data_IF_130998500667
#
_entry.id   IF_130998500667
#
_cell.length_a   1.000
_cell.length_b   1.000
_cell.length_c   1.000
_cell.angle_alpha   90.00
_cell.angle_beta   90.00
_cell.angle_gamma   90.00
#
_symmetry.space_group_name_H-M   'P 1'
#
loop_
_entity.id
_entity.type
_entity.pdbx_description
1 polymer ?
#
# COMPACT_ATOMS: atom_id res chain seq x y z
N UNK A 1 -36.73 5.97 5.80
CA UNK A 1 -35.87 7.00 4.78
C UNK A 1 -34.36 7.59 5.69
N UNK A 2 -33.75 6.31 6.48
CA UNK A 2 -32.65 6.67 7.35
C UNK A 2 -31.65 6.03 7.13
N UNK A 3 -30.04 5.48 6.50
CA UNK A 3 -29.74 4.52 6.31
C UNK A 3 -28.09 4.71 5.53
N UNK A 4 -27.58 6.23 5.94
CA UNK A 4 -26.15 6.16 5.08
C UNK A 4 -25.28 6.93 6.47
N UNK A 5 -25.68 7.23 7.59
CA UNK A 5 -24.98 8.33 8.67
C UNK A 5 -24.13 7.44 8.96
N UNK A 6 -24.15 6.32 9.59
CA UNK A 6 -23.09 5.32 10.04
C UNK A 6 -22.31 4.96 9.28
N UNK A 7 -22.00 4.52 8.39
CA UNK A 7 -21.32 4.05 7.25
C UNK A 7 -20.13 5.05 6.43
N UNK A 8 -20.84 6.56 6.64
CA UNK A 8 -20.11 7.31 6.29
C UNK A 8 -19.07 7.83 7.22
N UNK A 9 -19.65 7.70 8.70
CA UNK A 9 -18.69 7.62 9.67
C UNK A 9 -17.37 7.14 9.82
N UNK A 10 -18.03 5.73 9.53
CA UNK A 10 -16.83 4.82 9.93
C UNK A 10 -16.07 4.86 8.74
N UNK A 11 -16.09 4.78 7.16
CA UNK A 11 -15.36 5.01 6.23
C UNK A 11 -14.56 6.55 6.92
N UNK A 12 -14.91 7.39 6.85
CA UNK A 12 -14.10 8.67 7.68
C UNK A 12 -12.99 8.31 8.32
N UNK A 13 -13.59 7.52 9.89
CA UNK A 13 -12.86 7.25 11.00
C UNK A 13 -11.52 5.94 10.41
N UNK A 14 -12.06 5.00 9.67
CA UNK A 14 -10.88 4.04 8.97
C UNK A 14 -10.07 4.88 7.81
N UNK A 15 -10.23 5.79 7.51
CA UNK A 15 -9.45 6.67 6.49
C UNK A 15 -8.33 7.72 7.63
N UNK A 16 -9.06 8.12 8.41
CA UNK A 16 -8.04 9.09 9.32
C UNK A 16 -7.19 7.96 10.08
N UNK A 17 -7.79 6.90 10.35
CA UNK A 17 -6.74 6.09 10.73
C UNK A 17 -5.83 5.94 10.29
N UNK A 18 -6.10 5.00 8.76
CA UNK A 18 -4.83 4.46 8.15
C UNK A 18 -4.08 5.85 7.78
N UNK A 19 -4.80 7.07 7.42
CA UNK A 19 -3.04 8.09 6.83
C UNK A 19 -2.64 8.01 8.45
N UNK A 20 -2.86 8.25 10.10
CA UNK A 20 -2.23 8.57 10.34
C UNK A 20 -1.53 6.99 10.93
N UNK A 21 -1.65 5.95 10.89
CA UNK A 21 -0.57 4.68 10.40
C UNK A 21 0.65 4.77 9.89
N UNK A 22 0.20 5.09 8.12
CA UNK A 22 0.97 5.44 7.11
C UNK A 22 2.24 6.52 7.68
N UNK A 23 1.47 8.06 8.17
CA UNK A 23 2.57 8.84 8.26
C UNK A 23 3.09 8.50 9.41
N UNK A 24 3.10 7.64 10.47
CA UNK A 24 3.91 6.98 11.97
C UNK A 24 5.25 6.00 11.09
N UNK A 25 4.42 4.79 10.15
CA UNK A 25 5.32 3.92 9.78
C UNK A 25 6.60 5.28 8.66
N UNK A 26 6.01 5.83 7.81
CA UNK A 26 6.85 6.83 7.39
C UNK A 26 7.86 7.64 7.50
N UNK A 27 7.23 8.26 9.35
CA UNK A 27 8.57 8.75 9.83
C UNK A 27 8.95 8.15 10.34
N UNK A 28 9.03 6.99 10.92
CA UNK A 28 9.93 6.12 11.53
C UNK A 28 10.95 5.63 10.54
N UNK A 29 10.34 5.21 8.92
CA UNK A 29 11.47 4.27 7.67
C UNK A 29 12.44 5.90 7.68
N UNK A 30 11.86 7.09 7.83
CA UNK A 30 12.75 7.88 7.05
C UNK A 30 13.49 8.53 8.26
N UNK A 31 13.87 8.15 9.43
CA UNK A 31 14.56 8.21 10.42
C UNK A 31 15.54 7.25 10.05
N UNK A 32 15.04 5.77 10.26
CA UNK A 32 15.89 4.41 9.97
C UNK A 32 16.73 3.44 8.79
N UNK A 33 16.10 4.38 7.34
CA UNK A 33 15.98 3.91 6.24
C UNK A 33 15.79 4.92 5.63
N UNK A 34 16.37 6.06 5.47
CA UNK A 34 16.22 7.58 4.40
C UNK A 34 15.62 6.94 2.91
N UNK A 35 14.84 7.10 2.46
CA UNK A 35 14.67 6.89 0.89
C UNK A 35 13.84 5.85 0.83
N UNK A 36 13.85 5.38 1.21
CA UNK A 36 12.90 3.57 1.31
C UNK A 36 11.02 4.01 1.21
N UNK A 37 10.84 3.39 0.50
CA UNK A 37 9.39 3.66 0.49
C UNK A 37 8.60 2.67 1.39
N UNK A 38 7.61 2.79 1.80
CA UNK A 38 6.69 1.61 2.89
C UNK A 38 6.39 0.74 2.01
N UNK A 39 6.21 0.55 0.58
CA UNK A 39 5.94 -0.51 -0.10
C UNK A 39 7.29 -1.86 -0.21
N UNK A 40 8.71 -0.64 -0.50
CA UNK A 40 10.07 -1.25 -0.70
C UNK A 40 9.99 -1.79 0.54
N UNK A 41 9.92 -1.45 1.88
CA UNK A 41 10.11 -1.98 3.22
C UNK A 41 9.02 -3.30 3.68
N UNK A 42 7.45 -3.26 3.16
CA UNK A 42 7.33 -4.59 3.47
C UNK A 42 7.71 -5.66 2.40
N UNK A 43 8.29 -5.13 1.38
CA UNK A 43 8.93 -6.37 0.44
C UNK A 43 9.98 -7.08 1.13
N UNK A 44 10.99 -5.75 2.02
CA UNK A 44 11.79 -6.10 2.43
C UNK A 44 11.25 -7.11 3.46
N UNK A 45 10.55 -7.04 4.32
CA UNK A 45 10.05 -7.46 5.79
C UNK A 45 9.48 -9.25 5.31
N UNK A 46 8.73 -8.95 4.29
CA UNK A 46 8.37 -10.25 3.71
C UNK A 46 9.85 -11.01 3.14
N UNK A 47 10.74 -10.19 2.71
CA UNK A 47 11.78 -11.04 2.07
C UNK A 47 12.95 -11.72 3.15
N UNK A 48 12.81 -11.14 4.40
CA UNK A 48 13.66 -11.00 5.54
C UNK A 48 13.16 -12.44 6.31
N UNK A 49 11.76 -13.39 5.88
CA UNK A 49 11.69 -14.52 6.66
C UNK A 49 12.62 -16.02 5.92
N UNK A 50 13.63 -15.26 4.59
CA UNK A 50 14.41 -16.13 4.45
C UNK A 50 13.67 -16.94 3.13
N UNK A 51 12.58 -17.28 2.98
CA UNK A 51 12.12 -18.23 2.39
C UNK A 51 11.83 -17.51 0.79
N UNK A 52 11.62 -18.48 -0.35
CA UNK A 52 11.36 -17.92 -1.49
C UNK A 52 9.95 -17.95 -2.42
N UNK A 53 9.47 -16.11 -2.33
CA UNK A 53 8.31 -15.72 -2.20
C UNK A 53 8.08 -15.17 -3.38
N UNK A 54 6.90 -15.95 -4.55
CA UNK A 54 6.58 -15.50 -5.83
C UNK A 54 6.53 -14.00 -6.11
N UNK A 55 5.98 -13.46 -7.18
CA UNK A 55 5.88 -11.89 -7.66
C UNK A 55 4.54 -11.35 -6.94
N UNK A 56 3.83 -12.71 -7.18
CA UNK A 56 2.33 -12.23 -6.72
C UNK A 56 2.25 -12.16 -5.10
N UNK A 57 2.62 -12.91 -4.33
CA UNK A 57 2.57 -13.27 -3.36
C UNK A 57 3.34 -11.57 -2.49
N UNK A 58 4.79 -11.45 -3.18
CA UNK A 58 4.99 -9.87 -2.62
C UNK A 58 4.29 -9.14 -3.58
N UNK A 59 3.65 -8.94 -4.54
CA UNK A 59 3.05 -7.76 -5.00
C UNK A 59 1.22 -7.60 -4.22
N UNK A 60 0.58 -8.59 -3.68
CA UNK A 60 -0.34 -8.82 -2.42
C UNK A 60 0.39 -8.57 -1.02
N UNK A 61 1.29 -8.68 -0.59
CA UNK A 61 2.20 -8.28 0.69
C UNK A 61 1.95 -6.96 0.52
N UNK A 62 2.75 -6.11 -0.32
CA UNK A 62 3.11 -5.03 -0.51
C UNK A 62 1.89 -4.06 -0.73
N UNK A 63 0.77 -4.49 -0.93
CA UNK A 63 -0.64 -3.83 -1.41
C UNK A 63 -0.35 -3.02 -2.60
N UNK A 64 0.00 -3.64 -3.25
CA UNK A 64 0.85 -2.95 -4.65
C UNK A 64 -0.49 -3.42 -5.59
N UNK A 65 -1.08 -1.94 -6.07
CA UNK A 65 -2.24 -2.04 -7.10
C UNK A 65 -1.73 -3.29 -8.50
N UNK A 66 -2.70 -3.98 -8.38
CA UNK A 66 -2.29 -5.34 -9.69
C UNK A 66 -1.88 -4.25 -10.88
N UNK A 67 -0.47 -4.55 -11.46
CA UNK A 67 -0.23 -3.82 -12.34
C UNK A 67 -1.06 -3.73 -13.36
N UNK A 68 -0.79 -2.33 -13.80
CA UNK A 68 -1.74 -1.50 -15.04
C UNK A 68 -1.18 -2.51 -16.34
N UNK A 69 -2.11 -3.61 -16.87
CA UNK A 69 -2.30 -3.66 -17.61
C UNK A 69 -1.85 -3.11 -18.82
N UNK A 70 -0.35 -2.85 -18.97
CA UNK A 70 -0.29 -2.10 -19.88
C UNK A 70 -0.92 -1.53 -21.56
N UNK A 71 -1.62 -0.42 -21.64
CA UNK A 71 -2.64 -0.17 -22.32
C UNK A 71 -1.96 0.36 -24.13
N UNK A 72 -1.27 -1.22 -24.65
CA UNK A 72 -1.05 -0.78 -25.77
C UNK A 72 -1.84 -0.14 -26.27
N UNK A 73 -2.17 1.30 -26.35
CA UNK A 73 -3.54 2.32 -27.28
C UNK A 73 -2.89 3.93 -26.64
N UNK A 74 -1.35 4.25 -26.94
CA UNK A 74 -1.11 5.17 -26.85
C UNK A 74 -0.68 5.70 -28.60
N UNK A 75 -0.62 6.56 -29.63
CA UNK A 75 0.06 6.53 -30.39
C UNK A 75 0.74 5.98 -31.46
N UNK A 76 0.09 4.96 -32.34
CA UNK A 76 0.56 5.51 -34.02
C UNK A 76 -0.66 6.46 -34.40
N UNK A 77 -0.02 7.73 -34.29
CA UNK A 77 -0.47 9.09 -34.75
C UNK A 77 1.05 9.83 -35.62
#
# INVERSE_FOLDING_TARGET
MTGTKPQRDLAHLLSRAEHAAVRRFTAALEAEAPGCSLEQWWVLDLLADGEGHTMTEIAEHALLPACPFYTSDAADD
#
